data_IF_032258046174
#
_entry.id   IF_032258046174
#
_cell.length_a   1.000
_cell.length_b   1.000
_cell.length_c   1.000
_cell.angle_alpha   90.00
_cell.angle_beta   90.00
_cell.angle_gamma   90.00
#
_symmetry.space_group_name_H-M   'P 1'
#
loop_
_entity.id
_entity.type
_entity.pdbx_description
1 polymer ?
#
# COMPACT_ATOMS: atom_id res chain seq x y z
N UNK A 1 4.06 8.84 -5.98
CA UNK A 1 4.80 8.00 -5.92
C UNK A 1 4.51 8.07 -3.59
N UNK A 2 4.98 8.65 -2.92
CA UNK A 2 4.25 9.21 -2.32
C UNK A 2 4.07 10.66 -1.32
N UNK A 3 2.86 11.08 -1.06
CA UNK A 3 2.28 12.03 -0.56
C UNK A 3 2.67 12.61 0.95
N UNK A 4 4.10 13.54 0.34
CA UNK A 4 4.32 13.73 1.80
C UNK A 4 3.56 15.03 2.23
N UNK A 5 2.90 15.95 1.97
CA UNK A 5 1.86 16.69 2.25
C UNK A 5 0.86 15.94 3.36
N UNK A 6 0.17 14.57 2.79
CA UNK A 6 -0.89 13.72 3.62
C UNK A 6 0.06 13.29 5.03
N UNK A 7 1.19 12.79 4.83
CA UNK A 7 2.28 12.20 5.55
C UNK A 7 2.24 13.31 6.72
N UNK A 8 2.51 14.31 6.68
CA UNK A 8 2.73 15.06 7.31
C UNK A 8 1.52 16.13 8.19
N UNK A 9 0.38 15.94 7.51
CA UNK A 9 -1.18 16.02 7.64
C UNK A 9 -1.71 15.33 9.16
N UNK A 10 -0.95 13.58 8.53
CA UNK A 10 -1.25 12.23 9.25
C UNK A 10 -0.77 12.61 10.74
N UNK A 11 0.93 13.02 10.43
CA UNK A 11 1.48 13.32 11.23
C UNK A 11 1.32 13.99 12.92
N UNK A 12 0.43 15.70 12.09
CA UNK A 12 0.12 16.81 12.52
C UNK A 12 -1.29 16.20 13.65
N UNK A 13 -1.87 15.00 13.25
CA UNK A 13 -3.13 14.05 13.95
C UNK A 13 -3.00 12.98 15.01
N UNK A 14 -1.91 12.52 14.29
CA UNK A 14 -1.62 11.51 15.50
C UNK A 14 -0.05 11.06 16.61
N UNK A 15 0.76 12.25 15.42
CA UNK A 15 2.07 12.55 16.59
C UNK A 15 3.40 11.35 15.50
N UNK A 16 4.25 11.40 15.75
CA UNK A 16 5.58 10.65 14.33
C UNK A 16 5.49 9.53 15.27
N UNK A 17 5.31 8.85 16.36
CA UNK A 17 5.40 7.86 17.14
C UNK A 17 4.59 6.47 16.49
N UNK A 18 3.67 7.63 16.55
CA UNK A 18 2.08 6.66 15.87
C UNK A 18 1.68 6.57 14.36
N UNK A 19 2.59 7.65 13.71
CA UNK A 19 2.77 7.29 11.97
C UNK A 19 3.51 6.55 12.36
N UNK A 20 4.57 6.12 12.74
CA UNK A 20 5.78 5.29 12.36
C UNK A 20 5.03 3.48 11.98
N UNK A 21 4.50 3.59 13.29
CA UNK A 21 3.70 2.31 13.64
C UNK A 21 2.57 1.95 12.77
N UNK A 22 1.73 3.14 12.30
CA UNK A 22 0.70 2.80 11.59
C UNK A 22 1.00 2.41 9.94
N UNK A 23 2.53 3.16 9.57
CA UNK A 23 3.07 2.31 8.16
C UNK A 23 3.35 1.45 8.45
N UNK A 24 4.14 0.81 9.85
CA UNK A 24 4.97 -0.72 9.30
C UNK A 24 3.93 -1.47 9.80
N UNK A 25 2.54 -1.61 10.33
CA UNK A 25 1.45 -2.09 10.29
C UNK A 25 0.96 -2.20 8.88
N UNK A 26 0.34 -1.13 8.01
CA UNK A 26 0.15 -0.61 6.74
C UNK A 26 1.09 -1.67 5.81
N UNK A 27 2.20 -1.89 5.90
CA UNK A 27 3.10 -2.44 4.71
C UNK A 27 3.02 -3.80 4.93
N UNK A 28 3.07 -4.36 6.67
CA UNK A 28 2.94 -5.98 6.85
C UNK A 28 1.62 -6.32 6.30
N UNK A 29 0.99 -5.78 6.46
CA UNK A 29 -0.29 -6.26 5.99
C UNK A 29 -0.51 -5.95 4.46
N UNK A 30 -0.15 -5.36 4.09
CA UNK A 30 -0.27 -5.12 2.50
C UNK A 30 0.60 -6.17 2.27
N UNK A 31 1.57 -6.87 2.20
CA UNK A 31 2.84 -7.90 1.84
C UNK A 31 1.74 -9.06 2.09
N UNK A 32 1.08 -9.59 3.30
CA UNK A 32 -0.08 -10.55 3.40
C UNK A 32 -0.89 -10.60 2.66
N UNK A 33 -1.68 -9.56 2.55
CA UNK A 33 -2.75 -9.53 1.62
C UNK A 33 -2.30 -9.46 -0.31
N UNK A 34 -1.04 -9.09 -0.58
CA UNK A 34 -0.75 -9.84 -1.57
C UNK A 34 0.01 -11.13 -1.90
N UNK A 35 0.23 -12.45 -0.18
CA UNK A 35 0.32 -13.13 -0.26
C UNK A 35 -0.97 -13.95 -0.75
N UNK A 36 -1.97 -13.97 -0.15
CA UNK A 36 -3.46 -14.10 -0.18
C UNK A 36 -3.88 -13.92 -1.36
N UNK A 37 -3.95 -12.92 -2.38
CA UNK A 37 -4.22 -12.79 -4.03
C UNK A 37 -3.40 -14.10 -4.41
N UNK A 38 -1.82 -14.18 -4.68
CA UNK A 38 -1.34 -14.74 -5.33
C UNK A 38 -1.43 -16.35 -4.91
N UNK A 39 -2.37 -17.09 -3.55
CA UNK A 39 -2.83 -17.98 -3.38
C UNK A 39 -4.29 -18.39 -4.53
N UNK A 40 -5.33 -17.29 -4.32
CA UNK A 40 -5.92 -17.37 -4.93
C UNK A 40 -7.20 -17.16 -3.84
N UNK A 41 -7.80 -16.50 -4.33
CA UNK A 41 -8.80 -15.63 -3.43
C UNK A 41 -10.39 -15.66 -4.57
N UNK A 42 -11.40 -15.64 -3.60
CA UNK A 42 -12.72 -15.81 -4.07
C UNK A 42 -12.61 -14.38 -4.63
N UNK A 43 -13.56 -14.14 -5.31
CA UNK A 43 -13.74 -12.98 -6.37
C UNK A 43 -13.91 -11.78 -5.25
N UNK A 44 -15.34 -11.94 -4.56
CA UNK A 44 -15.61 -11.01 -3.35
C UNK A 44 -14.41 -10.72 -2.26
N UNK A 45 -13.57 -11.94 -2.00
CA UNK A 45 -12.06 -11.70 -1.10
C UNK A 45 -10.80 -10.90 -1.76
N UNK A 46 -10.99 -11.07 -3.32
CA UNK A 46 -10.15 -10.24 -3.97
C UNK A 46 -10.42 -8.74 -3.79
N UNK A 47 -11.67 -8.47 -3.82
CA UNK A 47 -11.96 -6.98 -4.28
C UNK A 47 -12.16 -6.19 -3.39
N UNK A 48 -12.05 -6.71 -1.80
CA UNK A 48 -11.59 -7.11 -0.61
C UNK A 48 -10.07 -6.21 -0.88
N UNK A 49 -9.28 -7.20 -0.64
CA UNK A 49 -7.72 -7.28 -0.51
C UNK A 49 -7.37 -6.18 -1.44
N UNK A 50 -8.12 -6.03 -2.81
CA UNK A 50 -7.62 -4.68 -3.41
C UNK A 50 -8.34 -3.08 -3.19
N UNK A 51 -9.54 -3.11 -2.45
CA UNK A 51 -9.81 -2.33 -1.44
C UNK A 51 -8.91 -1.66 -0.60
N UNK A 52 -8.48 -2.60 0.47
CA UNK A 52 -7.40 -2.55 1.61
C UNK A 52 -6.63 -1.75 1.37
N UNK A 53 -5.57 -2.29 0.31
CA UNK A 53 -4.23 -2.28 -0.47
C UNK A 53 -4.67 -0.23 -0.77
N UNK A 54 -5.62 -0.63 -1.47
CA UNK A 54 -5.63 1.00 -2.31
C UNK A 54 -6.44 2.17 -0.79
N UNK A 55 -7.39 2.01 -0.23
CA UNK A 55 -7.85 2.66 0.66
C UNK A 55 -6.77 2.99 1.79
N UNK A 56 -6.18 1.88 2.14
CA UNK A 56 -4.94 1.82 3.48
C UNK A 56 -3.48 2.96 2.51
N UNK A 57 -3.00 2.56 1.52
CA UNK A 57 -2.17 3.25 0.26
C UNK A 57 -2.59 4.43 0.52
N UNK A 58 -3.57 5.50 0.07
CA UNK A 58 -4.66 6.70 0.03
C UNK A 58 -4.40 7.32 1.26
N UNK A 59 -4.82 6.53 2.30
CA UNK A 59 -4.68 6.90 3.78
C UNK A 59 -3.20 7.45 4.63
N UNK A 60 -1.78 6.55 3.99
CA UNK A 60 -0.62 7.21 4.18
C UNK A 60 -0.42 7.63 3.31
N UNK A 61 -0.92 8.06 2.47
CA UNK A 61 0.06 9.12 1.19
C UNK A 61 0.53 7.79 -0.12
N UNK A 62 0.42 6.98 -0.05
CA UNK A 62 1.18 5.65 -0.82
C UNK A 62 0.89 5.74 -2.15
N UNK A 63 0.52 6.82 -3.04
CA UNK A 63 -0.16 7.13 -4.04
C UNK A 63 0.28 6.05 -5.37
N UNK A 64 1.13 6.13 -5.01
CA UNK A 64 1.70 5.09 -6.21
C UNK A 64 1.17 3.27 -5.94
N UNK A 65 1.07 3.04 -4.86
CA UNK A 65 0.84 1.66 -4.88
C UNK A 65 -1.05 1.84 -4.65
N UNK A 66 -1.53 3.25 -4.36
CA UNK A 66 -2.97 3.03 -4.26
C UNK A 66 -3.41 3.22 -5.88
N UNK A 67 -2.47 3.39 -7.04
CA UNK A 67 -2.54 3.99 -7.95
C UNK A 67 -3.15 2.45 -8.65
N UNK A 68 -1.57 1.49 -8.75
CA UNK A 68 -1.52 0.75 -8.70
C UNK A 68 -2.53 -1.03 -8.68
N UNK A 69 -2.92 -0.77 -7.41
CA UNK A 69 -4.24 -1.49 -6.82
C UNK A 69 -5.59 -1.24 -7.60
N UNK A 70 -5.69 0.25 -7.78
CA UNK A 70 -6.97 0.78 -8.67
C UNK A 70 -7.03 0.23 -10.15
N UNK A 71 -5.76 -0.12 -10.62
CA UNK A 71 -5.63 -0.58 -11.70
C UNK A 71 -5.72 -2.06 -12.17
N UNK A 72 -5.48 -3.11 -11.00
CA UNK A 72 -6.17 -4.17 -10.61
C UNK A 72 -7.28 -4.87 -10.23
N UNK A 73 -8.01 -3.57 -9.71
CA UNK A 73 -9.47 -3.49 -9.24
C UNK A 73 -10.18 -3.44 -10.91
N UNK A 74 -10.08 -2.83 -11.81
CA UNK A 74 -10.93 -2.03 -12.73
C UNK A 74 -10.51 -3.34 -13.77
N UNK A 75 -9.43 -4.21 -13.94
CA UNK A 75 -8.43 -5.15 -14.99
C UNK A 75 -9.32 -6.37 -14.95
N UNK A 76 -9.83 -6.55 -16.39
CA UNK A 76 -10.63 -8.15 -16.91
C UNK A 76 -9.88 -8.67 -17.28
N UNK A 77 -8.29 -9.04 -18.07
CA UNK A 77 -7.40 -9.09 -18.98
C UNK A 77 -6.20 -9.16 -18.70
N UNK A 78 -6.14 -9.54 -17.28
CA UNK A 78 -4.31 -8.66 -16.00
C UNK A 78 -4.11 -10.10 -15.65
N UNK A 79 -2.73 -10.60 -15.82
CA UNK A 79 -2.19 -11.79 -15.07
C UNK A 79 -1.59 -10.98 -13.69
N UNK A 80 -2.55 -11.59 -12.33
CA UNK A 80 -2.92 -11.55 -11.49
C UNK A 80 -1.34 -11.68 -10.67
N UNK A 81 -0.35 -12.79 -10.95
CA UNK A 81 0.54 -13.08 -10.67
C UNK A 81 1.78 -11.70 -11.32
N UNK A 82 1.74 -11.38 -11.93
CA UNK A 82 2.91 -9.99 -12.59
C UNK A 82 2.16 -8.79 -12.38
N UNK A 83 1.28 -8.52 -11.98
CA UNK A 83 0.45 -7.30 -11.02
C UNK A 83 0.54 -7.19 -9.64
N UNK A 84 0.58 -8.56 -8.90
CA UNK A 84 0.92 -8.34 -7.68
C UNK A 84 2.63 -8.45 -7.36
N UNK A 85 3.38 -9.26 -8.45
CA UNK A 85 4.42 -9.01 -8.32
C UNK A 85 5.10 -7.06 -8.33
N UNK A 86 4.48 -6.76 -9.60
CA UNK A 86 4.67 -5.27 -9.78
C UNK A 86 4.22 -4.32 -8.16
N UNK A 87 2.84 -4.67 -7.45
CA UNK A 87 2.67 -4.06 -6.44
C UNK A 87 3.91 -4.45 -5.60
N UNK A 88 4.27 -5.24 -5.15
CA UNK A 88 5.83 -5.95 -4.37
C UNK A 88 6.43 -5.15 -4.48
N UNK A 89 6.86 -4.31 -5.98
CA UNK A 89 8.14 -3.44 -5.82
C UNK A 89 8.24 -2.52 -5.76
N UNK A 90 6.71 -2.08 -6.13
CA UNK A 90 6.01 -0.46 -5.30
C UNK A 90 6.07 -0.39 -4.12
N UNK A 91 6.12 -1.72 -3.03
CA UNK A 91 6.22 -1.20 -1.95
C UNK A 91 7.25 -1.34 -1.20
N UNK A 92 7.84 -2.30 -1.93
CA UNK A 92 9.65 -2.41 -1.36
C UNK A 92 10.20 -0.74 -1.61
N UNK A 93 9.93 -0.26 -3.04
CA UNK A 93 10.52 1.20 -3.14
C UNK A 93 9.63 2.11 -2.49
N UNK A 94 8.10 1.95 -1.69
CA UNK A 94 7.69 3.16 -0.73
C UNK A 94 8.31 2.56 0.75
N UNK A 95 8.75 1.59 1.25
CA UNK A 95 9.68 1.50 2.18
C UNK A 95 11.21 1.77 2.42
N UNK A 96 11.95 1.62 1.47
CA UNK A 96 13.03 2.37 1.42
C UNK A 96 12.88 4.08 1.38
N UNK A 97 11.99 4.19 0.85
CA UNK A 97 11.88 5.96 0.74
C UNK A 97 11.03 6.71 2.41
N UNK A 98 10.23 5.55 2.47
CA UNK A 98 9.30 5.91 3.88
C UNK A 98 10.72 6.11 5.12
N UNK A 99 11.37 4.73 5.43
CA UNK A 99 12.60 5.38 6.14
C UNK A 99 13.26 6.29 5.92
N UNK A 100 14.26 6.44 4.22
CA UNK A 100 14.42 8.17 4.40
C UNK A 100 14.33 8.92 4.92
N UNK A 101 12.79 9.19 5.10
CA UNK A 101 12.18 10.69 5.18
C UNK A 101 11.80 10.50 6.92
N UNK A 102 11.34 9.87 7.15
CA UNK A 102 10.80 9.05 8.53
C UNK A 102 12.49 9.41 9.54
N UNK A 103 13.33 8.52 9.28
CA UNK A 103 15.05 9.23 10.36
C UNK A 103 15.86 10.45 9.79
N UNK A 104 14.78 11.12 8.83
CA UNK A 104 15.16 12.93 8.77
C UNK A 104 14.17 13.80 9.27
N UNK A 105 13.05 13.00 10.23
CA UNK A 105 12.21 13.85 10.37
C UNK A 105 12.47 14.22 11.95
#
# INVERSE_FOLDING_TARGET
MIDTDRLAELESEIGAEDLGFIIAIYLEEADEMLARIDAGLSDEDHARALHFLRSGALNIGLRGVARASAELENSRDVSVPEETARLRTLLEESRVRLGTLLDAA
#
